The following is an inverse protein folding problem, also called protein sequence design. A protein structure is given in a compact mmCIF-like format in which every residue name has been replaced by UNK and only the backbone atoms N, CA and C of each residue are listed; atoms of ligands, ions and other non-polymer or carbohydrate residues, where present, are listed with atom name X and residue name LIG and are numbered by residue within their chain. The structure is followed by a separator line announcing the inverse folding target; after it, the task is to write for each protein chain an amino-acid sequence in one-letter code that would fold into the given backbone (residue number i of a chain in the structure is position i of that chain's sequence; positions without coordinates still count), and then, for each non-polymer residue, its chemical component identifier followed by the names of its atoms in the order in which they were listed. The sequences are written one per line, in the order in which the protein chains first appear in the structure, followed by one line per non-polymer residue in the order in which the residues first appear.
data_IF_833950509342
#
_entry.id   IF_833950509342
#
_cell.length_a   1.000
_cell.length_b   1.000
_cell.length_c   1.000
_cell.angle_alpha   90.00
_cell.angle_beta   90.00
_cell.angle_gamma   90.00
#
_symmetry.space_group_name_H-M   'P 1'
#
loop_
_entity.id
_entity.type
_entity.pdbx_description
1 polymer ?
#
# COMPACT_ATOMS: atom_id res chain seq x y z
N UNK A 1 6.85 15.70 7.39
CA UNK A 1 7.26 17.32 6.36
C UNK A 1 6.95 18.31 7.47
N UNK A 2 8.57 18.75 8.34
CA UNK A 2 7.82 20.08 8.65
C UNK A 2 8.15 21.10 7.84
N UNK A 3 6.44 22.04 8.03
CA UNK A 3 6.46 23.20 7.24
C UNK A 3 7.42 24.22 7.78
N UNK A 4 8.47 24.94 7.05
CA UNK A 4 9.29 25.53 7.48
C UNK A 4 8.67 26.86 6.95
N UNK A 5 7.95 27.52 8.66
CA UNK A 5 6.81 28.84 8.50
C UNK A 5 8.36 29.70 8.06
N UNK A 6 8.14 30.42 7.34
CA UNK A 6 8.62 31.90 6.57
C UNK A 6 8.47 32.99 7.76
N UNK A 7 9.65 33.14 7.98
CA UNK A 7 9.51 34.19 9.31
C UNK A 7 10.50 35.50 8.99
N UNK A 8 9.91 36.62 9.14
CA UNK A 8 10.88 38.00 8.85
C UNK A 8 11.37 38.15 10.18
N UNK A 9 12.35 38.56 10.69
CA UNK A 9 12.80 38.47 11.90
C UNK A 9 12.47 40.61 12.30
N UNK A 10 12.49 40.72 13.53
CA UNK A 10 11.67 42.08 13.53
C UNK A 10 13.11 43.31 13.37
N UNK A 11 14.39 42.16 13.54
CA UNK A 11 15.31 43.77 12.61
C UNK A 11 15.12 44.16 11.52
N UNK A 12 14.92 43.11 10.64
CA UNK A 12 14.06 43.26 9.20
C UNK A 12 13.13 44.09 9.03
N UNK A 13 12.16 43.73 10.18
CA UNK A 13 10.90 44.59 9.90
C UNK A 13 11.29 46.02 10.58
N UNK A 14 12.29 46.44 11.31
CA UNK A 14 12.52 48.02 11.74
C UNK A 14 13.34 48.52 10.51
N UNK A 15 13.72 47.88 9.67
CA UNK A 15 14.69 48.17 8.26
C UNK A 15 13.69 48.63 7.54
N UNK A 16 12.31 47.66 6.70
CA UNK A 16 11.15 47.96 6.25
C UNK A 16 10.53 49.29 6.43
N UNK A 17 10.30 49.43 7.84
CA UNK A 17 9.62 50.20 8.13
C UNK A 17 10.28 51.61 8.92
N UNK A 18 11.43 51.59 8.58
CA UNK A 18 12.21 53.07 9.15
C UNK A 18 12.20 53.42 10.32
N UNK A 19 12.38 52.47 11.20
CA UNK A 19 12.56 53.03 13.04
C UNK A 19 12.95 51.71 13.14
N UNK A 20 13.56 52.12 14.97
CA UNK A 20 14.87 51.67 15.41
C UNK A 20 14.20 50.48 16.02
N UNK A 21 14.79 49.37 16.02
CA UNK A 21 14.34 48.10 16.43
C UNK A 21 13.63 47.78 17.90
N UNK A 22 14.04 48.72 18.34
CA UNK A 22 13.62 49.22 19.92
C UNK A 22 11.91 49.31 19.77
N UNK A 23 11.68 50.59 18.93
CA UNK A 23 10.53 50.85 18.87
C UNK A 23 9.50 49.72 18.52
N UNK A 24 10.27 48.97 17.28
CA UNK A 24 9.68 47.34 16.77
C UNK A 24 9.27 46.77 18.15
N UNK A 25 10.15 46.63 18.61
CA UNK A 25 9.74 45.23 19.72
C UNK A 25 8.88 45.86 20.68
N UNK A 26 9.07 47.09 21.28
CA UNK A 26 7.86 47.63 21.80
C UNK A 26 6.71 47.95 21.60
N UNK A 27 6.47 48.17 20.16
CA UNK A 27 4.82 47.72 19.56
C UNK A 27 4.73 46.16 19.15
N UNK A 28 5.53 44.80 19.29
CA UNK A 28 5.32 44.21 19.28
C UNK A 28 4.45 43.29 20.97
N UNK A 29 5.26 43.82 21.93
CA UNK A 29 4.97 44.13 23.02
C UNK A 29 3.21 44.10 23.38
N UNK A 30 3.69 45.61 23.02
CA UNK A 30 2.23 45.82 22.54
C UNK A 30 1.25 44.93 21.83
N UNK A 31 1.36 44.60 20.94
CA UNK A 31 0.27 44.06 20.26
C UNK A 31 0.34 42.82 21.30
N UNK A 32 1.03 42.07 21.70
CA UNK A 32 1.07 40.81 22.03
C UNK A 32 0.32 40.94 23.50
N UNK A 33 0.36 41.87 23.78
CA UNK A 33 -0.70 42.28 25.46
C UNK A 33 -2.02 42.19 25.02
N UNK A 34 -2.47 43.31 23.54
CA UNK A 34 -3.76 43.83 23.25
C UNK A 34 -4.44 42.55 23.00
N UNK A 35 -4.02 41.29 22.30
CA UNK A 35 -4.39 39.87 21.87
C UNK A 35 -4.52 39.01 23.10
N UNK A 36 -3.67 39.05 23.93
CA UNK A 36 -3.13 38.49 25.03
C UNK A 36 -4.43 37.92 25.85
N UNK A 37 -5.67 37.74 25.26
CA UNK A 37 -6.95 37.33 25.87
C UNK A 37 -7.68 36.00 25.06
N UNK A 38 -7.41 36.26 23.96
CA UNK A 38 -8.42 35.60 22.94
C UNK A 38 -7.60 34.45 21.87
N UNK A 39 -6.30 34.50 21.27
CA UNK A 39 -5.38 33.74 20.70
C UNK A 39 -4.09 33.27 21.10
N UNK A 40 -3.59 32.41 20.79
CA UNK A 40 -2.48 32.30 20.83
C UNK A 40 -1.46 33.39 19.99
N UNK A 41 -0.16 33.61 20.85
CA UNK A 41 0.54 34.74 20.23
C UNK A 41 1.90 34.46 19.22
N UNK A 42 2.17 32.95 19.60
CA UNK A 42 3.32 32.28 19.06
C UNK A 42 2.88 32.01 17.32
N UNK A 43 1.68 32.30 16.89
CA UNK A 43 1.07 31.85 15.96
C UNK A 43 1.30 33.20 15.24
N UNK A 44 1.70 34.36 15.42
CA UNK A 44 1.98 35.56 15.02
C UNK A 44 3.55 35.87 15.53
N UNK A 45 3.94 36.22 16.46
CA UNK A 45 5.44 36.43 16.94
C UNK A 45 5.90 35.54 18.01
N UNK A 46 7.06 35.17 17.41
CA UNK A 46 7.77 33.43 17.87
C UNK A 46 8.86 34.36 18.37
N UNK A 47 9.03 34.06 19.99
CA UNK A 47 10.20 34.60 20.76
C UNK A 47 11.96 34.11 20.12
N UNK A 48 12.43 35.13 19.56
CA UNK A 48 14.11 34.53 19.69
C UNK A 48 15.04 35.54 19.78
N UNK A 49 16.21 35.58 19.69
CA UNK A 49 17.43 36.33 19.97
C UNK A 49 18.68 36.54 18.71
N UNK A 50 19.35 37.52 19.44
CA UNK A 50 20.23 37.92 17.96
C UNK A 50 21.60 37.89 18.80
N UNK A 51 22.54 38.28 18.04
CA UNK A 51 24.26 38.10 18.63
C UNK A 51 24.17 39.56 17.66
N UNK A 52 24.23 41.07 18.55
CA UNK A 52 25.05 41.94 17.90
C UNK A 52 26.57 42.09 17.69
N UNK A 53 27.12 43.07 16.85
CA UNK A 53 28.18 43.51 16.52
C UNK A 53 29.20 43.67 17.86
N UNK A 54 28.64 43.50 19.04
CA UNK A 54 29.34 43.34 20.36
C UNK A 54 29.43 42.50 21.24
N UNK A 55 29.00 41.57 20.20
CA UNK A 55 28.80 39.53 20.66
C UNK A 55 27.80 39.64 22.37
N UNK A 56 26.98 40.58 22.16
CA UNK A 56 25.73 40.66 23.63
C UNK A 56 24.75 39.99 22.13
N UNK A 57 24.03 39.00 23.63
CA UNK A 57 22.57 38.27 22.93
C UNK A 57 21.48 39.17 23.18
N UNK A 58 20.82 39.71 22.24
CA UNK A 58 19.34 40.42 22.46
C UNK A 58 17.70 40.06 22.17
N UNK A 59 17.19 40.62 22.53
CA UNK A 59 16.01 40.03 22.40
C UNK A 59 15.75 40.40 21.00
N UNK A 60 14.91 39.39 20.24
CA UNK A 60 14.18 39.35 18.66
C UNK A 60 13.24 38.83 18.43
N UNK A 61 11.94 38.56 17.45
CA UNK A 61 10.80 38.26 17.52
C UNK A 61 10.85 37.38 15.89
N UNK A 62 10.55 36.70 15.68
CA UNK A 62 10.08 36.17 14.16
C UNK A 62 8.80 36.49 14.04
N UNK A 63 8.00 37.06 12.53
CA UNK A 63 7.12 37.13 12.65
C UNK A 63 7.20 36.68 11.80
N UNK A 64 5.63 35.67 11.67
CA UNK A 64 4.67 35.12 10.40
C UNK A 64 4.22 35.99 9.31
N UNK A 65 3.85 35.58 8.25
CA UNK A 65 2.43 36.25 7.80
C UNK A 65 1.65 36.87 8.10
N UNK A 66 1.09 36.17 8.98
CA UNK A 66 -0.03 37.03 9.74
C UNK A 66 0.23 37.71 10.65
N UNK A 67 2.09 37.50 11.29
CA UNK A 67 2.18 38.82 12.42
C UNK A 67 2.51 40.17 11.84
N UNK A 68 2.84 39.91 10.32
CA UNK A 68 3.41 41.56 9.60
C UNK A 68 2.06 42.26 9.49
N UNK A 69 0.99 41.16 9.09
CA UNK A 69 -0.43 41.78 8.78
C UNK A 69 -0.97 42.52 10.04
N UNK A 70 -1.08 41.80 11.07
CA UNK A 70 -1.28 42.76 12.51
C UNK A 70 -0.01 44.10 12.66
N UNK A 71 0.69 43.63 12.65
CA UNK A 71 1.89 44.49 13.06
C UNK A 71 1.50 45.80 12.00
N UNK A 72 1.06 45.70 10.70
CA UNK A 72 0.49 47.02 9.77
C UNK A 72 -0.05 47.64 10.42
N UNK A 73 -1.07 47.35 11.22
CA UNK A 73 -2.15 48.06 11.89
C UNK A 73 -1.58 49.48 13.04
N UNK A 74 -0.22 48.84 13.47
CA UNK A 74 0.60 50.43 14.21
C UNK A 74 1.00 51.34 13.28
N UNK A 75 0.58 51.33 12.14
CA UNK A 75 1.05 52.11 10.85
C UNK A 75 -0.35 52.61 10.24
N UNK A 76 -0.19 54.50 10.39
CA UNK A 76 -1.57 54.67 9.16
C UNK A 76 -0.82 55.19 8.15
N UNK A 77 -2.26 55.34 7.08
CA UNK A 77 -1.66 55.66 5.92
C UNK A 77 -0.61 55.57 4.97
N UNK A 78 -0.17 56.01 3.68
CA UNK A 78 0.87 55.55 3.01
C UNK A 78 2.02 54.50 3.56
N UNK A 79 2.37 54.65 4.59
CA UNK A 79 3.52 53.77 5.54
C UNK A 79 3.13 52.63 5.68
N UNK A 80 1.69 52.02 5.80
CA UNK A 80 0.98 50.92 6.19
C UNK A 80 0.87 50.24 5.11
N UNK A 81 0.93 50.93 3.87
CA UNK A 81 0.47 50.20 2.66
C UNK A 81 1.64 49.90 2.16
N UNK A 82 2.85 50.64 2.00
CA UNK A 82 4.51 50.40 2.08
C UNK A 82 5.02 49.28 2.36
N UNK A 83 4.78 48.79 4.13
CA UNK A 83 5.23 47.84 4.80
C UNK A 83 4.37 46.78 4.49
N UNK A 84 3.16 46.78 3.82
CA UNK A 84 2.52 45.89 3.36
C UNK A 84 2.88 44.84 1.98
N UNK A 85 3.52 45.69 0.84
CA UNK A 85 4.34 45.88 -0.20
C UNK A 85 5.66 44.98 0.14
N UNK A 86 6.13 45.71 1.18
CA UNK A 86 7.76 45.49 1.54
C UNK A 86 7.43 43.87 2.15
N UNK A 87 6.30 42.95 2.66
CA UNK A 87 6.55 41.79 3.40
C UNK A 87 6.22 40.89 2.28
N UNK A 88 5.21 41.57 1.50
CA UNK A 88 4.52 40.44 0.57
C UNK A 88 6.02 40.09 -0.19
N UNK A 89 6.52 41.16 -0.60
CA UNK A 89 7.38 40.81 -2.15
C UNK A 89 8.63 39.82 -1.24
N UNK A 90 8.55 40.03 0.24
CA UNK A 90 9.67 39.72 0.91
C UNK A 90 9.37 38.26 1.00
N UNK A 91 8.21 37.59 1.21
CA UNK A 91 7.59 36.56 1.39
C UNK A 91 7.63 35.72 0.05
N UNK A 92 7.53 36.36 -0.81
CA UNK A 92 7.64 35.97 -2.38
C UNK A 92 8.68 35.54 -2.61
N UNK A 93 9.67 36.70 -2.41
CA UNK A 93 11.18 36.10 -2.90
C UNK A 93 11.57 34.84 -2.00
N UNK A 94 11.12 34.52 -0.57
CA UNK A 94 11.55 33.38 -0.34
C UNK A 94 11.14 32.16 -0.74
N UNK A 95 9.94 32.30 -0.96
CA UNK A 95 8.98 31.39 -2.07
C UNK A 95 9.94 31.11 -3.24
N UNK A 96 10.59 31.73 -3.48
CA UNK A 96 10.82 31.85 -5.24
C UNK A 96 12.30 30.83 -4.83
N UNK A 97 13.40 31.66 -4.06
CA UNK A 97 14.50 30.92 -3.32
C UNK A 97 14.21 29.63 -3.04
N UNK A 98 12.89 29.01 -2.34
CA UNK A 98 12.96 27.28 -2.06
C UNK A 98 12.26 26.67 -3.36
N UNK A 99 11.93 27.44 -4.29
CA UNK A 99 11.55 26.59 -5.65
C UNK A 99 12.67 26.74 -6.40
N UNK A 100 13.81 27.62 -5.96
CA UNK A 100 15.22 27.28 -6.84
C UNK A 100 16.27 26.41 -6.24
N UNK A 101 16.53 26.36 -4.96
CA UNK A 101 17.05 25.17 -4.53
C UNK A 101 16.58 24.48 -4.09
N UNK A 102 15.55 23.94 -5.42
CA UNK A 102 14.94 22.63 -5.42
C UNK A 102 15.28 22.43 -7.37
N UNK A 103 16.20 21.44 -7.17
CA UNK A 103 16.85 21.62 -9.09
C UNK A 103 15.27 20.62 -9.92
N UNK A 104 14.59 20.72 -10.60
CA UNK A 104 14.27 19.59 -11.39
C UNK A 104 15.08 18.45 -11.85
N UNK A 105 15.20 17.45 -11.49
CA UNK A 105 16.34 16.32 -12.07
C UNK A 105 16.87 15.44 -11.10
N UNK A 106 17.05 15.75 -9.75
CA UNK A 106 17.49 14.62 -8.93
C UNK A 106 17.01 13.28 -9.07
N UNK A 107 15.35 13.19 -8.70
CA UNK A 107 14.75 12.33 -8.77
C UNK A 107 14.78 11.01 -10.37
N UNK A 108 14.85 11.77 -11.42
CA UNK A 108 14.76 10.86 -12.22
C UNK A 108 15.37 9.71 -12.69
N UNK A 109 16.47 10.30 -12.60
CA UNK A 109 17.81 8.94 -12.77
C UNK A 109 17.43 7.59 -11.88
N UNK A 110 17.26 8.34 -10.23
CA UNK A 110 17.03 7.29 -9.13
C UNK A 110 15.81 7.04 -9.05
N UNK A 111 14.80 7.41 -9.54
CA UNK A 111 13.29 6.82 -9.77
C UNK A 111 13.62 5.79 -10.87
N UNK A 112 14.28 6.25 -12.04
CA UNK A 112 14.36 5.05 -13.12
C UNK A 112 15.11 3.94 -12.54
N UNK A 113 16.24 4.10 -12.02
CA UNK A 113 17.08 3.17 -11.86
C UNK A 113 16.62 1.93 -10.67
N UNK A 114 15.63 2.67 -9.91
CA UNK A 114 14.78 1.83 -9.09
C UNK A 114 13.63 1.63 -9.04
N UNK A 115 13.16 1.86 -10.45
CA UNK A 115 11.95 1.16 -11.24
C UNK A 115 12.91 0.01 -12.09
N UNK A 116 13.82 -0.09 -12.28
CA UNK A 116 14.45 -1.00 -13.25
C UNK A 116 15.00 -2.29 -12.31
N UNK A 117 15.47 -1.79 -11.26
CA UNK A 117 15.69 -2.64 -10.01
C UNK A 117 14.76 -3.28 -9.67
N UNK A 118 13.51 -2.62 -9.32
CA UNK A 118 12.41 -3.32 -8.70
C UNK A 118 11.88 -4.47 -10.06
N UNK A 119 11.87 -3.86 -10.93
CA UNK A 119 11.27 -4.71 -12.47
C UNK A 119 11.86 -6.02 -12.42
N UNK A 120 13.84 -5.97 -12.45
CA UNK A 120 14.34 -7.02 -12.36
C UNK A 120 14.52 -8.38 -10.79
N UNK A 121 14.03 -7.42 -9.94
CA UNK A 121 13.63 -8.49 -8.77
C UNK A 121 12.09 -9.06 -8.74
N UNK A 122 11.44 -8.11 -9.52
CA UNK A 122 10.03 -8.77 -9.35
C UNK A 122 10.25 -10.55 -10.47
N UNK A 123 10.68 -9.84 -11.53
CA UNK A 123 10.93 -11.08 -12.58
C UNK A 123 11.79 -11.90 -11.46
N UNK A 124 12.80 -11.95 -11.08
CA UNK A 124 13.47 -13.05 -10.59
C UNK A 124 12.12 -13.43 -9.55
N UNK A 125 11.94 -12.80 -8.78
CA UNK A 125 10.64 -13.31 -7.37
C UNK A 125 10.09 -13.97 -8.35
N UNK A 126 9.15 -13.89 -9.23
CA UNK A 126 8.34 -14.59 -10.17
C UNK A 126 8.66 -15.87 -10.31
N UNK A 127 10.44 -15.83 -11.44
CA UNK A 127 11.10 -17.32 -11.70
C UNK A 127 11.18 -18.09 -10.64
N UNK A 128 11.31 -17.78 -9.38
CA UNK A 128 11.37 -18.56 -7.75
C UNK A 128 10.10 -19.13 -7.42
N UNK A 129 9.09 -18.30 -7.45
CA UNK A 129 7.85 -18.69 -7.35
C UNK A 129 7.00 -19.68 -8.58
N UNK A 130 7.12 -19.60 -9.28
CA UNK A 130 6.73 -20.19 -10.19
C UNK A 130 7.70 -21.94 -10.09
N UNK A 131 8.93 -21.91 -9.79
CA UNK A 131 9.81 -22.73 -9.87
C UNK A 131 9.42 -23.61 -8.07
N UNK A 132 9.02 -22.97 -6.94
CA UNK A 132 8.50 -23.44 -6.06
C UNK A 132 7.12 -23.87 -6.00
N UNK A 133 6.19 -23.73 -7.26
CA UNK A 133 5.16 -24.03 -6.97
C UNK A 133 5.03 -25.07 -8.16
N UNK A 134 5.94 -25.18 -8.80
CA UNK A 134 6.28 -26.92 -9.83
C UNK A 134 6.80 -27.73 -8.71
N UNK A 135 7.78 -27.38 -8.13
CA UNK A 135 8.29 -28.18 -6.93
C UNK A 135 7.66 -28.69 -6.00
N UNK A 136 6.80 -27.46 -4.90
CA UNK A 136 5.74 -28.20 -3.80
C UNK A 136 4.75 -28.90 -4.68
N UNK A 137 4.42 -29.78 -3.55
CA UNK A 137 3.33 -30.70 -3.56
C UNK A 137 2.07 -30.51 -2.64
N UNK A 138 0.95 -30.72 -3.47
CA UNK A 138 -0.29 -30.41 -2.75
C UNK A 138 -0.30 -30.23 -1.08
N UNK A 139 -0.72 -29.66 -0.29
CA UNK A 139 -0.78 -29.40 1.05
C UNK A 139 -2.16 -30.11 1.58
N UNK A 140 -1.96 -31.05 3.31
CA UNK A 140 -3.24 -31.17 3.68
C UNK A 140 -4.57 -31.22 3.20
N UNK A 141 -4.88 -29.76 3.18
CA UNK A 141 -6.52 -29.08 2.67
C UNK A 141 -6.57 -29.51 1.72
N UNK A 142 -5.76 -28.89 0.48
CA UNK A 142 -5.79 -29.30 -0.67
C UNK A 142 -6.15 -30.94 -1.31
N UNK A 143 -5.20 -31.60 -0.61
CA UNK A 143 -5.46 -33.64 -0.45
C UNK A 143 -7.04 -34.00 -0.10
N UNK A 144 -7.23 -33.54 1.16
CA UNK A 144 -9.08 -33.24 1.74
C UNK A 144 -10.12 -32.90 0.21
N UNK A 145 -10.01 -31.79 -0.24
CA UNK A 145 -10.53 -31.55 -1.51
C UNK A 145 -10.47 -32.36 -2.49
N UNK A 146 -9.17 -32.98 -3.12
CA UNK A 146 -9.33 -34.00 -3.76
C UNK A 146 -10.52 -35.23 -3.55
N UNK A 147 -9.96 -35.54 -2.20
CA UNK A 147 -10.46 -36.82 -1.53
C UNK A 147 -11.96 -36.44 -2.16
N UNK A 148 -12.57 -35.44 -0.73
CA UNK A 148 -14.15 -35.16 -1.17
C UNK A 148 -14.94 -34.78 -2.48
N UNK A 149 -14.10 -34.63 -3.67
CA UNK A 149 -14.22 -34.52 -5.04
C UNK A 149 -14.70 -35.79 -5.39
N UNK A 150 -13.25 -36.89 -5.31
CA UNK A 150 -13.48 -37.87 -6.13
C UNK A 150 -14.91 -38.96 -5.18
N UNK A 151 -14.99 -39.00 -4.17
CA UNK A 151 -16.05 -39.51 -3.49
C UNK A 151 -17.18 -38.98 -3.80
N UNK A 152 -17.60 -37.82 -3.96
CA UNK A 152 -18.54 -37.53 -4.23
C UNK A 152 -18.98 -37.51 -6.31
N UNK A 153 -18.14 -37.79 -6.83
CA UNK A 153 -18.05 -38.32 -8.40
C UNK A 153 -18.51 -39.81 -7.98
N UNK A 154 -17.48 -40.69 -8.10
CA UNK A 154 -17.38 -41.82 -7.81
C UNK A 154 -18.88 -42.48 -7.18
N UNK A 155 -19.51 -42.23 -5.94
CA UNK A 155 -20.62 -42.27 -5.39
C UNK A 155 -21.95 -42.02 -6.47
N UNK A 156 -21.96 -40.79 -7.21
CA UNK A 156 -22.57 -40.27 -8.18
C UNK A 156 -22.77 -41.36 -9.40
N UNK A 157 -21.57 -41.52 -9.90
CA UNK A 157 -21.15 -42.47 -11.24
C UNK A 157 -22.16 -43.87 -10.51
N UNK A 158 -22.00 -44.36 -9.17
CA UNK A 158 -22.39 -45.63 -8.90
C UNK A 158 -23.71 -45.73 -8.59
N UNK A 159 -24.17 -44.26 -8.93
CA UNK A 159 -25.66 -44.37 -8.64
C UNK A 159 -26.37 -43.90 -7.16
N UNK A 160 -25.47 -43.50 -6.50
CA UNK A 160 -25.74 -43.48 -5.21
C UNK A 160 -25.34 -44.02 -4.32
N UNK A 161 -25.39 -43.86 -2.57
CA UNK A 161 -25.16 -44.74 -1.30
C UNK A 161 -25.89 -45.91 -1.31
N UNK A 162 -27.30 -45.83 -1.63
CA UNK A 162 -28.19 -47.00 -1.54
C UNK A 162 -27.69 -48.17 -3.06
N UNK A 163 -27.50 -47.63 -3.78
CA UNK A 163 -27.19 -48.88 -5.05
C UNK A 163 -26.59 -49.68 -4.73
N UNK A 164 -26.62 -50.53 -5.46
CA UNK A 164 -26.59 -51.74 -5.12
C UNK A 164 -24.88 -52.15 -5.94
N UNK A 165 -24.53 -50.99 -6.95
CA UNK A 165 -23.10 -51.24 -6.97
C UNK A 165 -22.06 -50.60 -5.95
N UNK A 166 -22.89 -49.48 -5.02
CA UNK A 166 -22.33 -48.79 -4.16
C UNK A 166 -21.96 -50.47 -3.29
N UNK A 167 -22.92 -50.66 -2.68
CA UNK A 167 -23.00 -51.93 -1.51
C UNK A 167 -22.04 -53.12 -2.00
N UNK A 168 -21.56 -53.32 -3.25
CA UNK A 168 -20.83 -54.46 -3.71
C UNK A 168 -19.04 -53.87 -3.29
N UNK A 169 -18.89 -54.43 -2.19
CA UNK A 169 -17.53 -54.06 -2.06
C UNK A 169 -16.63 -54.20 -3.44
N UNK A 170 -16.40 -55.05 -4.18
CA UNK A 170 -15.34 -55.42 -5.18
C UNK A 170 -15.68 -54.53 -6.33
N UNK A 171 -16.96 -53.75 -6.95
CA UNK A 171 -17.11 -53.08 -7.81
C UNK A 171 -16.67 -51.66 -7.16
N UNK A 172 -17.09 -51.25 -5.49
CA UNK A 172 -17.04 -49.67 -4.88
C UNK A 172 -15.32 -49.90 -4.38
N UNK A 173 -15.05 -50.71 -4.23
CA UNK A 173 -13.40 -50.45 -4.12
C UNK A 173 -12.34 -50.38 -6.14
N UNK A 174 -13.35 -51.34 -6.88
CA UNK A 174 -12.83 -50.81 -7.96
C UNK A 174 -12.86 -49.74 -8.98
N UNK A 175 -14.01 -49.12 -8.65
CA UNK A 175 -14.57 -47.36 -9.12
C UNK A 175 -13.88 -46.50 -8.33
N UNK A 176 -13.40 -46.87 -6.98
CA UNK A 176 -12.09 -45.58 -6.31
C UNK A 176 -10.99 -45.88 -7.02
N UNK A 177 -10.84 -47.22 -7.04
CA UNK A 177 -9.02 -47.48 -7.40
C UNK A 177 -8.95 -47.04 -8.59
N UNK A 178 -9.88 -47.17 -9.98
CA UNK A 178 -9.46 -46.59 -11.15
C UNK A 178 -10.02 -45.21 -10.99
N UNK A 179 -10.24 -44.68 -10.84
CA UNK A 179 -10.69 -42.79 -10.54
C UNK A 179 -9.27 -42.53 -10.03
N UNK A 180 -8.53 -43.12 -9.00
CA UNK A 180 -7.21 -42.79 -8.42
C UNK A 180 -6.38 -42.94 -10.14
N UNK A 181 -6.05 -43.77 -10.25
CA UNK A 181 -5.72 -44.62 -11.20
C UNK A 181 -5.17 -43.96 -11.95
N UNK A 182 -6.55 -43.60 -13.00
CA UNK A 182 -6.97 -42.01 -14.34
C UNK A 182 -6.48 -40.75 -13.71
N UNK A 183 -6.69 -40.76 -12.65
CA UNK A 183 -6.22 -39.27 -11.28
C UNK A 183 -4.56 -39.22 -12.04
N UNK A 184 -3.82 -40.05 -11.44
CA UNK A 184 -2.51 -40.18 -11.18
C UNK A 184 -2.15 -40.34 -12.63
N UNK A 185 -2.60 -41.09 -13.72
CA UNK A 185 -1.71 -41.24 -15.08
C UNK A 185 -2.22 -39.59 -15.66
N UNK A 186 -2.84 -38.86 -15.57
CA UNK A 186 -3.19 -37.71 -16.11
C UNK A 186 -1.87 -36.59 -15.43
N UNK A 187 -1.30 -36.51 -14.39
CA UNK A 187 -0.60 -35.81 -13.64
C UNK A 187 0.72 -36.41 -14.12
N UNK A 188 0.87 -37.61 -14.48
CA UNK A 188 1.91 -38.35 -14.24
C UNK A 188 2.72 -38.50 -13.40
N UNK A 189 1.88 -38.73 -11.95
CA UNK A 189 2.61 -38.90 -10.34
C UNK A 189 2.40 -40.09 -10.10
N UNK A 190 3.05 -40.58 -8.62
CA UNK A 190 2.77 -42.25 -8.24
C UNK A 190 1.95 -42.31 -7.27
N UNK A 191 1.37 -40.91 -6.48
CA UNK A 191 -0.11 -40.86 -5.60
C UNK A 191 -0.60 -39.66 -6.12
N UNK A 192 -1.55 -39.54 -6.04
CA UNK A 192 -2.74 -38.40 -5.73
C UNK A 192 -2.24 -37.26 -5.15
N UNK A 193 -1.39 -37.67 -3.68
CA UNK A 193 -1.12 -36.46 -3.18
C UNK A 193 0.70 -35.88 -3.61
N UNK A 194 0.73 -36.33 -4.83
CA UNK A 194 2.03 -35.79 -5.59
C UNK A 194 1.80 -34.53 -6.21
N UNK A 195 0.60 -34.51 -6.55
CA UNK A 195 0.26 -33.56 -7.60
C UNK A 195 0.87 -32.44 -7.14
N UNK A 196 1.77 -31.11 -7.84
CA UNK A 196 2.06 -30.39 -7.75
C UNK A 196 1.14 -29.55 -7.47
N UNK A 197 1.37 -28.60 -6.64
CA UNK A 197 0.53 -27.28 -6.15
C UNK A 197 -0.10 -26.45 -7.10
N UNK A 198 0.76 -26.06 -8.04
CA UNK A 198 0.41 -25.60 -9.49
C UNK A 198 -0.72 -25.91 -10.08
N UNK A 199 -0.87 -27.02 -9.76
CA UNK A 199 -1.76 -28.45 -10.89
C UNK A 199 -3.09 -28.53 -9.93
N UNK A 200 -3.06 -28.27 -8.79
CA UNK A 200 -3.81 -27.97 -8.19
C UNK A 200 -5.28 -28.23 -8.48
N UNK A 201 -5.73 -26.52 -9.09
CA UNK A 201 -6.70 -26.45 -9.77
C UNK A 201 -7.42 -26.99 -11.30
N UNK A 202 -6.44 -27.73 -12.09
CA UNK A 202 -6.47 -28.45 -12.91
C UNK A 202 -7.04 -29.77 -12.76
N UNK A 203 -6.70 -30.53 -11.19
CA UNK A 203 -7.23 -31.55 -10.67
C UNK A 203 -8.72 -31.46 -10.30
N UNK A 204 -9.15 -30.46 -9.89
CA UNK A 204 -10.56 -30.26 -9.43
C UNK A 204 -11.73 -30.11 -10.06
N UNK A 205 -10.74 -29.54 -11.18
CA UNK A 205 -11.66 -29.41 -12.52
C UNK A 205 -11.82 -30.55 -13.44
N UNK A 206 -10.47 -31.23 -13.30
CA UNK A 206 -10.94 -32.85 -13.75
C UNK A 206 -12.06 -33.82 -13.29
N UNK A 207 -11.95 -33.90 -12.18
CA UNK A 207 -12.14 -35.17 -11.05
C UNK A 207 -13.98 -34.84 -11.60
N UNK A 208 -14.47 -34.12 -10.93
CA UNK A 208 -15.85 -34.20 -12.12
C UNK A 208 -16.51 -34.58 -12.80
N UNK A 209 -15.10 -34.84 -14.10
CA UNK A 209 -15.20 -35.47 -15.70
C UNK A 209 -15.09 -36.47 -15.84
N UNK A 210 -14.62 -37.19 -14.81
CA UNK A 210 -13.99 -38.67 -14.11
C UNK A 210 -15.19 -39.39 -15.49
N UNK A 211 -14.96 -40.80 -15.59
CA UNK A 211 -15.55 -41.65 -16.20
C UNK A 211 -15.20 -43.07 -16.04
N UNK A 212 -15.45 -44.25 -15.47
CA UNK A 212 -14.73 -45.41 -15.81
C UNK A 212 -14.69 -46.03 -16.95
N UNK A 213 -13.95 -46.89 -17.17
CA UNK A 213 -13.28 -47.84 -18.41
C UNK A 213 -14.38 -48.59 -18.45
N UNK A 214 -14.62 -48.73 -19.66
CA UNK A 214 -16.26 -49.38 -20.66
C UNK A 214 -16.21 -50.64 -19.37
N UNK A 215 -14.76 -51.44 -19.07
CA UNK A 215 -15.68 -52.86 -18.32
C UNK A 215 -16.24 -52.80 -16.88
N UNK A 216 -15.79 -51.58 -16.53
CA UNK A 216 -15.80 -50.97 -14.93
C UNK A 216 -17.66 -50.49 -15.25
N UNK A 217 -17.25 -49.53 -16.22
CA UNK A 217 -18.97 -49.32 -16.91
C UNK A 217 -19.81 -50.29 -16.54
N UNK A 218 -19.84 -51.22 -17.33
CA UNK A 218 -20.36 -52.09 -17.86
C UNK A 218 -20.73 -53.29 -16.40
N UNK A 219 -19.70 -53.69 -15.85
CA UNK A 219 -20.22 -53.76 -14.43
C UNK A 219 -21.04 -53.19 -13.38
N UNK A 220 -20.85 -51.81 -13.13
CA UNK A 220 -21.64 -51.01 -12.39
C UNK A 220 -23.40 -51.12 -12.99
N UNK A 221 -23.13 -51.14 -14.53
CA UNK A 221 -24.52 -51.00 -15.05
C UNK A 221 -25.11 -52.53 -14.44
N UNK A 222 -24.93 -53.74 -15.02
CA UNK A 222 -25.03 -55.12 -14.84
C UNK A 222 -25.73 -55.01 -12.89
N UNK A 223 -24.29 -54.25 -12.14
CA UNK A 223 -24.80 -54.93 -10.63
C UNK A 223 -26.21 -53.51 -10.22
N UNK A 224 -26.49 -52.49 -11.07
CA UNK A 224 -27.53 -51.97 -10.38
C UNK A 224 -28.79 -52.26 -11.40
N UNK A 225 -28.70 -53.25 -12.17
CA UNK A 225 -30.21 -53.54 -12.68
C UNK A 225 -30.24 -52.49 -14.21
N UNK A 226 -29.40 -51.79 -14.72
CA UNK A 226 -29.48 -51.17 -16.29
C UNK A 226 -28.86 -52.48 -17.17
N UNK A 227 -30.42 -52.25 -17.94
CA UNK A 227 -30.06 -53.37 -18.74
C UNK A 227 -29.76 -52.45 -20.43
N UNK A 228 -29.41 -51.24 -20.18
CA UNK A 228 -29.02 -50.67 -21.41
C UNK A 228 -28.06 -50.07 -21.28
N UNK A 229 -27.03 -50.80 -22.39
CA UNK A 229 -25.27 -50.68 -22.89
C UNK A 229 -25.37 -49.86 -24.06
N UNK A 230 -26.62 -49.02 -24.39
CA UNK A 230 -26.63 -48.30 -25.61
C UNK A 230 -27.59 -46.65 -24.81
#
# INVERSE_FOLDING_TARGET
METIEQTITSNEVAKMVGRTHDNVLKDIRNIIKQIGGVKNHESYFIESTYTNSQNKELPNYLLTKKGCELYSTRMTGAKGTQFAVAYIERFNQMENQLKEAMPPISNTELLLETALKHERNLAAVNERLDKLETETIINSSQRRKIQGLVRSTVIKILGGKKSNAYKNKSINRAAFSNCYNQLKAVFDVASYMDIPKARFIEAIDLIPKWKPDLELQARINQANGISSLW
#
